data_IF_521178307307
#
_entry.id   IF_521178307307
#
_cell.length_a   1.000
_cell.length_b   1.000
_cell.length_c   1.000
_cell.angle_alpha   90.00
_cell.angle_beta   90.00
_cell.angle_gamma   90.00
#
_symmetry.space_group_name_H-M   'P 1'
#
loop_
_entity.id
_entity.type
_entity.pdbx_description
1 polymer ?
#
# COMPACT_ATOMS: atom_id res chain seq x y z
N UNK A 1 37.82 -0.02 22.06
CA UNK A 1 36.49 -1.07 22.42
C UNK A 1 34.82 -0.53 21.74
N UNK A 2 34.49 -1.05 20.62
CA UNK A 2 33.36 -0.42 20.45
C UNK A 2 32.58 -1.10 21.17
N UNK A 3 31.20 0.40 21.58
CA UNK A 3 30.06 0.05 22.67
C UNK A 3 29.22 -0.75 21.55
N UNK A 4 29.07 -2.01 21.96
CA UNK A 4 27.91 -2.73 21.79
C UNK A 4 27.10 -2.30 21.66
N UNK A 5 25.74 -1.39 20.78
CA UNK A 5 24.51 -1.07 20.88
C UNK A 5 23.68 -2.17 20.62
N UNK A 6 22.55 -2.55 21.84
CA UNK A 6 21.83 -3.58 21.75
C UNK A 6 20.55 -2.28 21.42
N UNK A 7 19.68 -3.02 19.86
CA UNK A 7 18.89 -2.78 19.41
C UNK A 7 17.32 -4.09 19.44
N UNK A 8 16.22 -2.83 19.25
CA UNK A 8 14.94 -3.93 19.47
C UNK A 8 13.79 -2.92 18.36
N UNK A 9 13.73 -4.23 17.11
CA UNK A 9 12.74 -3.37 16.09
C UNK A 9 11.85 -4.20 16.87
N UNK A 10 10.41 -3.11 16.20
CA UNK A 10 9.14 -3.20 16.48
C UNK A 10 8.33 -2.67 15.07
N UNK A 11 7.45 -3.26 15.00
CA UNK A 11 6.57 -3.05 13.82
C UNK A 11 4.92 -3.28 14.45
N UNK A 12 3.88 -1.96 13.71
CA UNK A 12 2.92 -1.83 13.73
C UNK A 12 2.39 -1.34 12.64
N UNK A 13 1.11 -1.80 12.25
CA UNK A 13 0.39 -1.81 11.15
C UNK A 13 -1.34 -1.46 11.32
N UNK A 14 -1.11 -0.19 10.97
CA UNK A 14 -3.17 0.30 11.20
C UNK A 14 -3.71 0.70 10.16
N UNK A 15 -4.78 1.02 9.99
CA UNK A 15 -5.56 1.35 8.85
C UNK A 15 -6.20 2.77 8.87
N UNK A 16 -6.87 3.84 8.85
CA UNK A 16 -7.61 5.10 8.97
C UNK A 16 -8.75 4.42 7.96
N UNK A 17 -9.91 4.48 8.38
CA UNK A 17 -10.98 4.24 8.01
C UNK A 17 -12.26 4.82 8.25
N UNK A 18 -12.75 5.68 7.43
CA UNK A 18 -13.98 6.96 7.53
C UNK A 18 -13.96 7.45 9.24
N UNK A 19 -12.55 7.88 9.20
CA UNK A 19 -12.34 8.37 10.76
C UNK A 19 -11.87 8.01 11.76
N UNK A 20 -12.41 6.17 11.43
CA UNK A 20 -11.57 5.66 12.83
C UNK A 20 -10.46 4.32 12.56
N UNK A 21 -9.73 4.59 13.53
CA UNK A 21 -8.37 3.59 13.51
C UNK A 21 -8.87 2.38 13.69
N UNK A 22 -8.16 1.15 12.88
CA UNK A 22 -8.31 -0.31 13.19
C UNK A 22 -6.56 -0.54 13.19
N UNK A 23 -6.79 -1.29 13.83
CA UNK A 23 -5.51 -2.77 13.99
C UNK A 23 -5.68 -3.22 12.53
N UNK A 24 -4.51 -3.30 11.92
CA UNK A 24 -4.45 -4.68 10.71
C UNK A 24 -3.75 -5.90 11.07
N UNK A 25 -3.00 -5.99 11.96
CA UNK A 25 -2.59 -7.18 13.05
C UNK A 25 -2.89 -7.88 13.93
N UNK A 26 -4.44 -6.76 14.43
CA UNK A 26 -5.22 -7.72 15.31
C UNK A 26 -5.69 -9.08 14.45
N UNK A 27 -6.21 -10.02 15.42
CA UNK A 27 -7.06 -11.06 14.77
C UNK A 27 -8.30 -10.80 14.01
N UNK A 28 -8.58 -11.07 13.16
CA UNK A 28 -9.80 -10.57 12.63
C UNK A 28 -10.96 -12.19 13.13
N UNK A 29 -11.94 -11.48 13.81
CA UNK A 29 -12.98 -12.31 14.10
C UNK A 29 -13.33 -13.46 13.45
N UNK A 30 -13.10 -14.40 13.62
CA UNK A 30 -13.49 -15.77 12.74
C UNK A 30 -15.12 -16.01 12.67
N UNK A 31 -15.72 -15.88 13.75
CA UNK A 31 -16.79 -15.80 14.09
C UNK A 31 -17.47 -14.73 13.53
N UNK A 32 -18.94 -14.81 12.94
CA UNK A 32 -19.30 -13.77 11.47
C UNK A 32 -20.28 -12.71 12.21
N UNK A 33 -19.78 -12.56 13.54
CA UNK A 33 -20.64 -11.19 13.84
C UNK A 33 -19.93 -9.86 14.93
N UNK A 34 -18.50 -10.56 15.44
CA UNK A 34 -17.51 -9.41 15.76
C UNK A 34 -17.13 -8.55 14.82
N UNK A 35 -17.89 -7.26 14.84
CA UNK A 35 -17.53 -5.85 14.56
C UNK A 35 -15.70 -5.66 14.65
N UNK A 36 -15.06 -4.64 14.07
CA UNK A 36 -13.97 -4.54 13.99
C UNK A 36 -13.62 -3.88 15.48
N UNK A 37 -12.31 -4.03 16.57
CA UNK A 37 -12.27 -3.16 17.34
C UNK A 37 -11.81 -1.63 17.19
N UNK A 38 -12.71 -0.58 17.69
CA UNK A 38 -12.20 0.98 17.01
C UNK A 38 -11.16 1.16 17.79
N UNK A 39 -10.13 1.70 17.64
CA UNK A 39 -8.54 2.43 18.30
C UNK A 39 -8.86 4.09 18.44
N UNK A 40 -8.30 4.31 19.93
CA UNK A 40 -8.74 5.78 20.02
C UNK A 40 -7.05 6.64 20.16
N UNK A 41 -7.07 7.45 19.56
CA UNK A 41 -5.55 8.65 20.14
C UNK A 41 -6.15 9.10 21.36
N UNK A 42 -4.49 8.75 22.21
CA UNK A 42 -4.58 9.42 23.34
C UNK A 42 -2.72 10.49 23.13
N UNK A 43 -3.07 11.11 24.53
CA UNK A 43 -1.76 12.00 24.04
C UNK A 43 -1.08 11.23 26.06
N UNK A 44 0.31 11.30 25.57
CA UNK A 44 1.24 11.10 26.54
C UNK A 44 1.77 12.16 27.39
N UNK A 45 2.20 12.32 28.61
CA UNK A 45 2.48 13.42 29.21
C UNK A 45 3.16 14.31 28.68
N UNK A 46 4.61 14.24 27.58
CA UNK A 46 5.03 15.01 26.84
C UNK A 46 4.46 15.50 25.52
N UNK A 47 3.32 14.91 25.66
CA UNK A 47 2.23 16.03 24.56
C UNK A 47 2.29 15.46 23.38
N UNK A 48 3.01 14.10 23.38
CA UNK A 48 2.53 13.33 22.09
C UNK A 48 1.63 12.13 21.78
N UNK A 49 1.12 12.30 20.79
CA UNK A 49 -0.30 11.18 20.30
C UNK A 49 0.38 9.81 20.03
N UNK A 50 -0.27 9.13 20.67
CA UNK A 50 -0.29 7.60 20.24
C UNK A 50 -1.63 6.91 20.15
N UNK A 51 -1.79 6.21 19.54
CA UNK A 51 -2.90 4.83 19.54
C UNK A 51 -2.81 3.88 20.56
N UNK A 52 -3.75 3.98 21.46
CA UNK A 52 -3.88 3.27 22.53
C UNK A 52 -4.15 1.48 22.15
N UNK A 53 -3.87 0.99 23.05
CA UNK A 53 -4.08 -0.78 22.21
C UNK A 53 -3.88 -0.78 20.77
N UNK A 54 -2.65 -0.08 20.27
CA UNK A 54 -2.12 -0.49 18.64
C UNK A 54 -1.46 -1.48 18.93
N UNK A 55 -1.37 -3.07 18.55
CA UNK A 55 -0.52 -3.98 18.39
C UNK A 55 0.80 -3.72 17.95
N UNK A 56 2.10 -3.71 18.91
CA UNK A 56 3.78 -3.69 18.38
C UNK A 56 4.04 -5.34 18.20
N UNK A 57 4.66 -5.51 17.35
CA UNK A 57 5.39 -6.96 17.04
C UNK A 57 6.61 -6.78 17.36
N UNK A 58 7.19 -7.21 17.89
CA UNK A 58 9.04 -7.17 17.65
C UNK A 58 9.35 -8.04 16.59
N UNK A 59 10.39 -7.98 15.84
CA UNK A 59 10.83 -9.01 14.88
C UNK A 59 12.62 -8.38 14.89
N UNK A 60 13.01 -9.59 14.39
CA UNK A 60 14.62 -10.28 14.24
C UNK A 60 15.38 -9.31 13.06
N UNK A 61 14.56 -9.83 12.10
CA UNK A 61 15.06 -8.84 10.65
C UNK A 61 13.77 -8.53 9.74
N UNK A 62 14.56 -8.11 8.25
CA UNK A 62 13.67 -7.93 7.41
C UNK A 62 12.55 -8.76 6.73
N UNK A 63 12.58 -9.99 6.82
CA UNK A 63 11.97 -10.79 6.00
C UNK A 63 10.62 -11.26 7.17
N UNK A 64 10.82 -10.51 8.18
CA UNK A 64 9.86 -10.97 9.57
C UNK A 64 8.91 -9.21 9.22
N UNK A 65 9.32 -8.79 9.25
CA UNK A 65 8.97 -7.90 8.75
C UNK A 65 8.10 -7.24 7.61
N UNK A 66 8.68 -7.85 6.89
CA UNK A 66 7.86 -8.30 5.41
C UNK A 66 6.59 -9.34 5.25
N UNK A 67 6.89 -10.31 6.46
CA UNK A 67 5.93 -11.49 6.42
C UNK A 67 4.63 -10.66 7.35
N UNK A 68 5.00 -9.64 8.55
CA UNK A 68 4.11 -9.01 8.95
C UNK A 68 3.21 -7.96 8.23
N UNK A 69 3.91 -7.35 7.32
CA UNK A 69 3.26 -6.30 6.06
C UNK A 69 2.30 -7.55 5.47
N UNK A 70 2.76 -8.51 5.18
CA UNK A 70 1.59 -9.11 3.84
C UNK A 70 0.58 -9.69 4.71
N UNK A 71 1.06 -9.92 5.87
CA UNK A 71 -0.62 -10.21 6.80
C UNK A 71 -1.43 -9.15 7.04
N UNK A 72 -0.96 -8.07 7.23
CA UNK A 72 -1.72 -6.73 7.70
C UNK A 72 -2.13 -5.94 5.99
N UNK A 73 -1.40 -6.21 4.92
CA UNK A 73 -2.50 -6.06 3.65
C UNK A 73 -3.53 -7.34 3.32
N UNK A 74 -3.48 -8.70 3.71
CA UNK A 74 -4.70 -9.85 3.82
C UNK A 74 -5.76 -9.06 4.39
N UNK A 75 -5.67 -9.20 5.82
CA UNK A 75 -6.13 -8.57 6.56
C UNK A 75 -7.21 -6.94 6.47
N UNK A 76 -6.84 -6.29 5.52
CA UNK A 76 -6.95 -5.08 4.78
C UNK A 76 -8.01 -5.66 3.80
N UNK A 77 -7.72 -6.53 2.79
CA UNK A 77 -8.12 -6.64 1.66
C UNK A 77 -9.44 -7.74 2.23
N UNK A 78 -9.09 -8.68 3.28
CA UNK A 78 -10.29 -8.90 3.70
C UNK A 78 -11.43 -8.27 4.37
N UNK A 79 -11.23 -6.97 4.79
CA UNK A 79 -12.14 -6.14 5.36
C UNK A 79 -12.86 -5.13 4.74
N UNK A 80 -12.21 -4.93 3.53
CA UNK A 80 -12.65 -4.93 2.36
C UNK A 80 -13.93 -5.40 1.31
N UNK A 81 -13.72 -6.51 1.44
CA UNK A 81 -14.66 -7.14 0.62
C UNK A 81 -15.87 -7.93 1.39
N UNK A 82 -15.87 -7.91 2.65
CA UNK A 82 -17.06 -7.63 3.51
C UNK A 82 -17.41 -6.19 3.51
N UNK A 83 -17.10 -5.56 3.26
CA UNK A 83 -17.65 -3.97 3.45
C UNK A 83 -18.26 -3.63 2.21
N UNK A 84 -18.18 -4.30 0.94
CA UNK A 84 -18.35 -3.91 -0.23
C UNK A 84 -17.39 -2.39 -0.82
N UNK A 85 -16.15 -2.45 0.08
CA UNK A 85 -15.41 -1.05 -0.28
C UNK A 85 -14.27 -1.49 -1.21
N UNK A 86 -13.70 0.00 -1.82
CA UNK A 86 -12.26 -0.91 -2.37
C UNK A 86 -11.65 -0.36 -1.45
N UNK A 87 -10.26 -0.90 -1.48
CA UNK A 87 -9.12 -0.40 -1.15
C UNK A 87 -8.68 1.12 -1.12
N UNK A 88 -9.07 1.67 -2.02
CA UNK A 88 -8.48 3.09 -2.28
C UNK A 88 -9.18 3.85 -1.05
N UNK A 89 -10.14 3.27 -0.64
CA UNK A 89 -11.01 4.65 0.95
C UNK A 89 -10.18 4.33 1.72
N UNK A 90 -9.43 3.78 2.11
CA UNK A 90 -8.43 3.56 3.72
C UNK A 90 -7.50 4.44 3.15
N UNK A 91 -6.33 5.23 4.47
CA UNK A 91 -5.02 5.35 4.84
C UNK A 91 -4.54 4.35 5.08
N UNK A 92 -3.06 3.40 5.19
CA UNK A 92 -2.45 2.54 5.59
C UNK A 92 -1.26 3.14 6.02
N UNK A 93 -1.09 2.75 7.45
CA UNK A 93 -0.05 3.33 8.10
C UNK A 93 1.34 1.99 8.99
N UNK A 94 1.83 1.73 7.88
CA UNK A 94 3.28 0.44 8.49
C UNK A 94 4.01 1.38 9.49
N UNK A 95 4.22 1.27 10.73
CA UNK A 95 5.51 2.18 11.09
C UNK A 95 6.39 1.12 11.79
N UNK A 96 7.80 1.35 11.92
CA UNK A 96 8.65 0.85 12.41
C UNK A 96 9.65 1.08 13.56
N UNK A 97 9.66 0.78 14.82
CA UNK A 97 10.28 1.37 15.70
C UNK A 97 11.44 0.91 16.25
N UNK A 98 12.45 1.44 16.53
CA UNK A 98 14.24 1.11 16.37
C UNK A 98 14.27 1.67 18.19
N UNK A 99 13.85 0.73 19.28
CA UNK A 99 14.32 1.08 20.44
C UNK A 99 16.00 0.69 20.75
N UNK A 100 16.98 1.75 21.02
CA UNK A 100 18.56 1.49 21.09
C UNK A 100 18.33 1.44 22.91
N UNK A 101 18.52 0.20 23.22
CA UNK A 101 18.95 -0.46 24.43
C UNK A 101 20.21 -0.07 25.12
N UNK A 102 20.33 0.17 26.81
CA UNK A 102 21.86 0.21 27.15
C UNK A 102 22.23 -1.23 27.32
N UNK A 103 23.58 -1.67 27.06
CA UNK A 103 24.43 -2.52 27.25
C UNK A 103 24.26 -2.71 28.94
N UNK A 104 23.67 -2.86 29.78
CA UNK A 104 23.48 -3.00 31.11
C UNK A 104 22.94 -4.37 31.87
N UNK A 105 22.99 -4.60 33.14
CA UNK A 105 22.44 -5.75 33.43
C UNK A 105 20.75 -5.34 33.21
N UNK A 106 19.97 -4.63 33.12
CA UNK A 106 18.75 -4.20 33.21
C UNK A 106 19.13 -3.14 32.05
N UNK A 107 18.61 -4.01 30.45
CA UNK A 107 18.77 -2.70 29.41
C UNK A 107 17.65 -1.67 29.55
N UNK A 108 18.12 -0.50 29.96
CA UNK A 108 17.44 0.91 29.91
C UNK A 108 17.17 1.18 28.06
N UNK A 109 16.10 1.65 27.93
CA UNK A 109 16.05 2.50 26.53
C UNK A 109 16.59 4.24 26.68
N UNK A 110 17.69 4.25 25.40
CA UNK A 110 18.23 5.30 25.32
C UNK A 110 18.02 6.25 24.30
N UNK A 111 16.88 5.77 23.52
CA UNK A 111 16.42 6.37 22.18
C UNK A 111 15.47 5.46 21.72
N UNK A 112 14.18 6.24 21.20
CA UNK A 112 13.62 5.76 20.21
C UNK A 112 13.90 6.40 18.76
N UNK A 113 13.81 5.48 17.65
CA UNK A 113 13.62 6.02 16.45
C UNK A 113 12.43 5.32 15.78
N UNK A 114 11.68 6.12 15.06
CA UNK A 114 10.57 5.72 14.21
C UNK A 114 10.46 5.92 12.69
N UNK A 115 10.22 4.70 12.13
CA UNK A 115 9.48 5.18 10.58
C UNK A 115 8.70 5.12 10.12
N UNK A 116 7.64 5.97 9.67
CA UNK A 116 6.20 5.62 9.18
C UNK A 116 6.29 5.63 8.03
N UNK A 117 5.46 4.36 7.27
CA UNK A 117 5.29 4.24 5.60
C UNK A 117 3.64 4.81 5.65
N UNK A 118 3.40 5.59 5.33
CA UNK A 118 2.00 5.78 4.91
C UNK A 118 1.98 5.98 3.72
N UNK A 119 0.64 5.04 3.22
CA UNK A 119 0.11 4.59 1.98
C UNK A 119 -1.49 5.32 2.14
N UNK A 120 -1.18 6.77 1.47
CA UNK A 120 -2.79 7.54 1.77
C UNK A 120 -3.57 7.10 0.61
N UNK A 121 -4.94 7.11 0.59
CA UNK A 121 -6.05 6.81 0.41
C UNK A 121 -6.41 7.69 -1.15
N UNK A 122 -7.12 7.29 -2.49
CA UNK A 122 -7.10 7.98 -3.18
C UNK A 122 -7.40 9.50 -3.24
N UNK A 123 -6.93 10.48 -4.23
CA UNK A 123 -7.34 11.94 -4.07
C UNK A 123 -8.28 12.39 -4.82
N UNK A 124 -9.05 11.34 -5.43
CA UNK A 124 -9.99 11.80 -6.61
C UNK A 124 -11.37 12.26 -6.18
N UNK A 125 -11.44 13.09 -6.16
CA UNK A 125 -12.97 13.66 -6.32
C UNK A 125 -13.89 12.82 -6.35
N UNK A 126 -14.91 12.24 -5.64
CA UNK A 126 -16.62 11.79 -5.96
C UNK A 126 -17.21 12.81 -6.79
N UNK A 127 -16.85 12.87 -7.81
CA UNK A 127 -17.91 13.94 -8.65
C UNK A 127 -18.73 13.03 -9.25
N UNK A 128 -18.68 11.16 -9.11
CA UNK A 128 -19.94 10.56 -10.15
C UNK A 128 -20.33 9.56 -9.07
N UNK A 129 -21.03 10.25 -7.89
CA UNK A 129 -21.41 9.31 -7.15
C UNK A 129 -23.21 9.64 -7.03
N UNK A 130 -24.30 9.01 -7.69
CA UNK A 130 -25.67 9.65 -7.72
C UNK A 130 -25.49 8.00 -6.52
N UNK A 131 -25.15 8.06 -5.42
CA UNK A 131 -25.32 7.64 -4.36
C UNK A 131 -25.59 7.84 -3.05
N UNK A 132 -27.05 8.00 -2.97
CA UNK A 132 -27.44 8.63 -1.07
C UNK A 132 -26.90 7.86 -0.27
N UNK A 133 -27.00 8.61 1.63
CA UNK A 133 -26.85 7.60 2.48
C UNK A 133 -25.42 7.93 3.02
N UNK A 134 -25.32 6.70 3.87
CA UNK A 134 -24.04 6.43 4.39
C UNK A 134 -23.02 6.84 3.76
N UNK A 135 -22.82 5.81 1.99
CA UNK A 135 -21.89 6.21 1.29
C UNK A 135 -21.69 7.17 0.78
N UNK A 136 -22.04 8.20 0.45
CA UNK A 136 -22.27 9.83 0.45
C UNK A 136 -21.24 10.22 2.00
N UNK A 137 -21.85 9.92 3.07
CA UNK A 137 -20.38 10.59 4.38
C UNK A 137 -19.23 9.92 4.11
N UNK A 138 -19.47 8.78 4.03
CA UNK A 138 -17.78 8.13 3.47
C UNK A 138 -16.99 8.74 2.35
N UNK A 139 -17.57 8.90 1.69
CA UNK A 139 -16.84 9.67 -0.04
C UNK A 139 -16.38 11.05 0.72
N UNK A 140 -17.37 11.65 1.44
CA UNK A 140 -17.13 12.73 2.22
C UNK A 140 -15.95 12.80 2.99
N UNK A 141 -15.45 11.72 4.40
CA UNK A 141 -14.79 11.78 5.20
C UNK A 141 -13.46 11.33 4.60
N UNK A 142 -13.23 10.49 3.52
CA UNK A 142 -12.22 10.15 3.19
C UNK A 142 -11.58 11.13 2.57
N UNK A 143 -12.17 12.23 1.55
CA UNK A 143 -11.32 13.31 0.93
C UNK A 143 -11.06 14.38 1.64
N UNK A 144 -12.15 14.21 3.28
CA UNK A 144 -11.81 15.16 3.77
C UNK A 144 -10.46 15.18 4.94
N UNK A 145 -10.21 13.62 5.05
CA UNK A 145 -8.41 13.92 5.66
C UNK A 145 -7.72 14.33 4.87
N UNK A 146 -7.55 13.98 3.45
CA UNK A 146 -6.94 14.71 2.45
C UNK A 146 -6.83 16.22 2.38
N UNK A 147 -8.34 16.80 2.72
CA UNK A 147 -8.36 18.29 2.70
C UNK A 147 -7.68 18.82 4.00
N UNK A 148 -8.00 18.36 5.10
CA UNK A 148 -7.19 18.72 6.42
C UNK A 148 -5.85 18.77 6.04
N UNK A 149 -5.51 17.66 5.46
CA UNK A 149 -3.84 17.77 5.08
C UNK A 149 -3.28 18.96 4.40
N UNK A 150 -4.27 19.33 3.00
CA UNK A 150 -3.68 20.46 2.70
C UNK A 150 -3.95 21.85 3.44
N UNK A 151 -5.27 21.71 4.24
CA UNK A 151 -5.18 23.17 5.01
C UNK A 151 -3.91 23.05 6.57
N UNK A 152 -3.41 22.06 6.67
CA UNK A 152 -2.39 22.13 7.49
C UNK A 152 -0.93 22.72 6.86
N UNK A 153 -0.78 22.01 5.87
CA UNK A 153 0.47 22.12 4.79
C UNK A 153 0.26 23.78 4.36
N UNK A 154 -0.78 24.34 4.07
CA UNK A 154 -1.05 25.23 3.43
C UNK A 154 -0.65 26.68 5.15
N UNK A 155 -1.37 26.20 6.08
CA UNK A 155 -1.23 26.61 7.04
C UNK A 155 0.35 26.69 7.86
N UNK A 156 1.06 26.20 7.32
CA UNK A 156 2.04 25.33 8.16
C UNK A 156 3.21 26.83 7.21
N UNK A 157 2.68 26.56 5.72
CA UNK A 157 3.63 27.87 5.10
C UNK A 157 3.91 28.89 5.27
N UNK A 158 2.10 29.40 5.40
CA UNK A 158 2.04 30.68 5.88
C UNK A 158 2.57 31.17 6.81
N UNK A 159 2.82 30.55 8.22
CA UNK A 159 3.26 30.30 9.29
C UNK A 159 4.37 30.53 9.30
N UNK A 160 5.51 30.09 8.20
CA UNK A 160 6.72 30.27 7.93
C UNK A 160 6.91 31.92 7.84
N UNK A 161 5.95 32.58 7.47
CA UNK A 161 5.99 34.30 7.03
C UNK A 161 6.10 34.95 8.27
N UNK A 162 7.46 35.34 8.45
CA UNK A 162 7.14 36.55 10.14
C UNK A 162 6.61 37.56 10.22
N UNK A 163 6.43 37.92 9.10
CA UNK A 163 5.36 39.10 9.05
C UNK A 163 4.13 38.81 8.76
N UNK A 164 3.48 37.98 8.80
CA UNK A 164 2.10 37.75 9.27
C UNK A 164 2.03 37.49 10.22
N UNK A 165 0.28 37.23 11.32
CA UNK A 165 0.51 36.96 12.23
C UNK A 165 -0.15 35.08 12.34
N UNK A 166 0.59 34.43 13.42
CA UNK A 166 0.67 32.77 12.64
C UNK A 166 -1.02 32.65 13.28
N UNK A 167 -1.28 31.51 11.94
CA UNK A 167 -2.52 31.19 11.81
C UNK A 167 -2.73 29.63 12.31
N UNK A 168 -4.08 29.52 12.50
CA UNK A 168 -4.29 28.15 13.39
C UNK A 168 -3.82 27.03 12.49
N UNK A 169 -3.30 25.90 12.94
CA UNK A 169 -3.15 24.75 12.20
C UNK A 169 -3.61 23.86 12.84
N UNK A 170 -4.74 23.43 11.55
CA UNK A 170 -5.89 21.82 11.92
C UNK A 170 -5.70 20.50 12.29
N UNK A 171 -4.52 20.25 12.79
CA UNK A 171 -4.33 18.91 13.16
C UNK A 171 -4.92 18.09 13.84
N UNK A 172 -6.23 19.02 14.97
CA UNK A 172 -7.02 18.43 15.29
C UNK A 172 -8.03 17.83 14.52
N UNK A 173 -8.42 18.49 13.11
CA UNK A 173 -9.38 18.25 12.66
C UNK A 173 -9.65 16.86 11.43
N UNK A 174 -8.66 16.30 11.68
CA UNK A 174 -8.54 14.60 10.85
C UNK A 174 -7.37 13.93 12.00
N UNK A 175 -7.98 12.42 12.32
CA UNK A 175 -6.77 11.53 12.82
C UNK A 175 -5.60 11.36 12.16
N UNK A 176 -5.46 11.84 10.63
CA UNK A 176 -4.65 11.26 10.14
C UNK A 176 -3.04 12.61 10.55
N UNK A 177 -3.69 14.24 10.15
CA UNK A 177 -2.89 15.16 10.50
C UNK A 177 -2.77 15.09 12.07
N UNK A 178 -2.90 14.42 13.26
CA UNK A 178 -2.97 14.35 14.18
C UNK A 178 -2.03 13.62 14.76
N UNK A 179 -1.89 12.36 13.80
CA UNK A 179 -1.04 11.35 14.19
C UNK A 179 0.61 12.13 13.44
N UNK A 180 0.08 12.54 12.29
CA UNK A 180 1.58 12.88 11.64
C UNK A 180 2.06 14.27 11.92
N UNK A 181 1.44 14.85 13.14
CA UNK A 181 1.69 16.19 13.44
C UNK A 181 3.12 16.63 13.90
N UNK A 182 3.53 15.59 14.36
CA UNK A 182 5.59 15.74 15.03
C UNK A 182 6.13 15.79 13.88
N UNK A 183 5.55 15.35 12.71
CA UNK A 183 6.31 14.98 11.92
C UNK A 183 6.32 16.57 10.80
N UNK A 184 5.56 17.30 11.00
CA UNK A 184 5.74 18.69 10.41
C UNK A 184 6.35 19.84 11.70
N UNK A 185 6.08 19.38 13.03
CA UNK A 185 6.20 20.29 13.89
C UNK A 185 8.04 19.91 14.41
N UNK A 186 8.66 19.39 13.65
CA UNK A 186 10.27 19.08 13.66
C UNK A 186 10.99 18.08 14.48
N UNK A 187 10.34 16.75 14.87
CA UNK A 187 10.04 16.12 15.59
C UNK A 187 11.02 14.91 14.56
N UNK A 188 10.61 15.42 13.17
CA UNK A 188 11.06 14.14 12.38
C UNK A 188 11.32 14.56 11.06
N UNK A 189 11.99 13.95 9.94
CA UNK A 189 12.00 13.93 8.31
C UNK A 189 10.60 13.77 7.65
N UNK A 190 10.41 14.32 6.72
CA UNK A 190 8.65 14.17 6.05
C UNK A 190 9.67 13.60 4.81
N UNK A 191 9.11 12.88 4.11
CA UNK A 191 9.30 12.63 2.48
C UNK A 191 7.94 12.33 2.02
N UNK A 192 7.85 12.88 0.82
CA UNK A 192 6.11 12.69 0.28
C UNK A 192 6.20 12.07 -1.16
N UNK A 193 6.07 10.99 -1.65
CA UNK A 193 6.37 10.21 -2.43
C UNK A 193 5.19 10.54 -3.33
N UNK A 194 4.50 11.33 -4.46
CA UNK A 194 3.73 11.87 -4.97
C UNK A 194 3.58 10.96 -7.02
N UNK A 195 2.20 10.53 -6.91
CA UNK A 195 2.18 9.84 -7.61
C UNK A 195 1.37 10.27 -8.71
N UNK A 196 1.43 9.88 -9.98
CA UNK A 196 0.49 11.09 -11.24
C UNK A 196 0.82 9.72 -12.36
N UNK A 197 -1.11 10.44 -12.94
CA UNK A 197 -0.97 9.58 -14.10
C UNK A 197 -1.31 10.12 -15.24
N UNK A 198 -0.79 9.41 -16.26
CA UNK A 198 -0.85 9.98 -17.85
C UNK A 198 -1.92 10.03 -18.30
N UNK A 199 -2.58 9.64 -17.80
CA UNK A 199 -3.91 9.59 -18.78
C UNK A 199 -4.84 11.07 -18.48
N UNK A 200 -5.34 11.20 -19.58
CA UNK A 200 -6.10 12.78 -19.91
C UNK A 200 -7.13 12.26 -18.83
N UNK A 201 -8.10 12.03 -19.01
CA UNK A 201 -9.24 11.63 -17.66
C UNK A 201 -8.70 12.16 -16.90
N UNK A 202 -7.62 11.46 -16.21
CA UNK A 202 -7.59 12.14 -14.62
C UNK A 202 -6.00 13.46 -14.65
N UNK A 203 -6.62 14.02 -15.92
CA UNK A 203 -5.95 15.34 -15.89
C UNK A 203 -5.56 16.78 -14.65
N UNK A 204 -6.84 16.84 -14.17
CA UNK A 204 -7.59 17.22 -13.24
C UNK A 204 -7.35 17.63 -11.32
N UNK A 205 -7.12 15.98 -11.42
CA UNK A 205 -6.68 15.02 -10.32
C UNK A 205 -5.16 15.28 -10.18
N UNK A 206 -4.46 15.06 -11.21
CA UNK A 206 -2.88 14.96 -11.46
C UNK A 206 -2.48 16.85 -11.38
N UNK A 207 -3.00 17.53 -12.04
CA UNK A 207 -2.97 18.97 -11.33
C UNK A 207 -3.27 19.13 -10.00
N UNK A 208 -4.36 18.84 -9.52
CA UNK A 208 -4.51 19.26 -8.25
C UNK A 208 -3.53 18.43 -6.76
N UNK A 209 -2.81 17.58 -7.64
CA UNK A 209 -2.00 16.83 -6.41
C UNK A 209 -0.79 17.52 -6.60
N UNK A 210 -0.41 18.09 -8.15
CA UNK A 210 1.14 18.69 -8.25
C UNK A 210 1.18 20.01 -7.66
N UNK A 211 -0.21 20.74 -7.63
CA UNK A 211 -0.35 21.95 -6.98
C UNK A 211 -0.02 21.78 -5.20
N UNK A 212 -0.61 20.62 -4.78
CA UNK A 212 -0.34 20.74 -3.43
C UNK A 212 1.02 19.69 -3.02
N UNK A 213 1.73 18.86 -3.78
CA UNK A 213 2.82 19.01 -3.38
C UNK A 213 3.64 20.02 -3.85
N UNK A 214 3.80 21.26 -4.94
CA UNK A 214 4.77 22.31 -4.96
C UNK A 214 4.35 22.58 -3.53
N UNK A 215 3.53 23.62 -3.08
CA UNK A 215 2.61 23.68 -1.82
C UNK A 215 3.67 23.33 -0.31
N UNK A 216 3.88 21.63 -0.75
CA UNK A 216 4.14 21.19 0.57
C UNK A 216 6.02 21.17 0.45
N UNK A 217 6.65 21.05 -0.75
CA UNK A 217 7.84 20.90 -0.95
C UNK A 217 8.63 22.18 -0.47
N UNK A 218 7.39 23.85 0.40
CA UNK A 218 7.75 24.97 0.79
C UNK A 218 7.72 25.52 2.28
N UNK A 219 7.04 23.87 2.80
CA UNK A 219 7.10 24.03 3.90
C UNK A 219 8.83 23.23 4.87
N UNK A 220 9.01 23.79 5.57
CA UNK A 220 9.94 23.51 6.48
C UNK A 220 9.65 23.43 7.65
N UNK A 221 10.23 21.99 8.21
CA UNK A 221 9.88 21.45 9.47
C UNK A 221 10.08 22.68 10.24
N UNK A 222 9.29 23.32 11.10
CA UNK A 222 9.71 24.63 12.25
C UNK A 222 9.49 23.51 13.81
N UNK A 223 10.98 23.75 14.87
CA UNK A 223 10.52 23.62 15.82
C UNK A 223 9.90 24.97 16.32
N UNK A 224 8.35 24.45 16.88
CA UNK A 224 8.22 24.71 17.82
C UNK A 224 8.57 24.46 19.28
N UNK A 225 9.64 25.28 19.59
CA UNK A 225 10.02 25.59 21.03
C UNK A 225 8.52 25.48 21.57
N UNK A 226 8.18 24.99 22.87
CA UNK A 226 6.90 24.84 23.74
C UNK A 226 7.08 26.18 24.19
N UNK A 227 6.84 27.13 23.96
CA UNK A 227 6.74 28.58 24.81
C UNK A 227 5.68 27.74 25.91
N UNK A 228 6.29 27.42 26.80
CA UNK A 228 5.39 27.36 28.42
C UNK A 228 5.52 29.06 28.73
N UNK A 229 3.85 29.14 27.98
CA UNK A 229 3.45 30.19 28.70
C UNK A 229 2.88 30.07 30.39
N UNK A 230 3.95 30.25 31.07
CA UNK A 230 4.26 30.30 32.69
C UNK A 230 3.44 31.90 32.69
N UNK A 231 2.13 31.94 32.68
CA UNK A 231 1.09 33.00 33.22
C UNK A 231 1.52 32.30 34.78
N UNK A 232 2.32 34.04 35.46
CA UNK A 232 2.29 33.83 37.50
C UNK A 232 0.92 33.67 37.12
N UNK A 233 0.00 33.32 38.32
CA UNK A 233 -0.61 33.71 38.86
C UNK A 233 -1.38 35.00 39.54
N UNK A 234 -2.01 35.86 39.18
CA UNK A 234 -2.28 37.25 39.06
C UNK A 234 -2.77 37.15 41.04
N UNK A 235 -1.79 38.46 41.42
CA UNK A 235 -2.18 38.52 42.93
C UNK A 235 -2.29 39.81 42.89
N UNK A 236 -3.84 39.67 42.99
CA UNK A 236 -4.59 41.10 43.33
C UNK A 236 -3.91 42.02 44.29
N UNK A 237 -3.74 43.26 43.82
CA UNK A 237 -3.50 44.39 45.15
C UNK A 237 -4.17 45.37 44.50
N UNK A 238 -5.23 45.93 45.09
CA UNK A 238 -5.69 47.11 44.59
C UNK A 238 -5.03 48.93 45.11
N UNK A 239 -4.87 49.41 44.63
CA UNK A 239 -5.40 50.74 44.59
C UNK A 239 -4.93 51.75 44.02
N UNK A 240 -6.24 52.43 42.98
CA UNK A 240 -6.22 54.08 42.91
C UNK A 240 -5.88 54.05 41.52
N UNK A 241 -6.17 54.66 40.63
CA UNK A 241 -7.04 55.39 40.27
C UNK A 241 -7.43 55.51 38.50
N UNK A 242 -8.28 55.95 37.94
CA UNK A 242 -8.57 55.99 36.39
C UNK A 242 -8.40 57.19 35.86
N UNK A 243 -7.62 57.10 34.69
CA UNK A 243 -8.26 57.55 33.68
C UNK A 243 -8.65 57.48 32.44
N UNK A 244 -9.52 57.72 31.69
CA UNK A 244 -10.18 57.22 30.30
C UNK A 244 -9.84 57.96 29.90
N UNK A 245 -9.02 57.51 28.03
CA UNK A 245 -8.94 58.51 26.97
C UNK A 245 -9.31 57.11 26.00
N UNK A 246 -10.37 57.44 24.87
CA UNK A 246 -10.81 57.03 23.80
C UNK A 246 -9.66 58.14 22.99
N UNK A 247 -9.29 57.34 21.29
CA UNK A 247 -10.07 58.17 20.29
C UNK A 247 -8.97 57.10 19.65
N UNK A 248 -9.24 56.57 18.52
CA UNK A 248 -9.35 57.22 17.03
C UNK A 248 -8.11 56.38 16.11
N UNK A 249 -7.93 55.91 15.44
CA UNK A 249 -7.10 55.15 13.98
C UNK A 249 -6.97 56.47 13.01
N UNK A 250 -5.57 56.34 12.75
CA UNK A 250 -5.29 56.81 11.30
C UNK A 250 -4.39 56.25 10.95
N UNK A 251 -4.23 55.29 9.66
CA UNK A 251 -3.41 54.86 8.30
C UNK A 251 -2.12 55.41 8.09
N UNK A 252 -1.29 54.89 7.95
CA UNK A 252 -0.02 55.32 7.09
C UNK A 252 1.23 55.00 6.88
N UNK A 253 2.27 54.76 6.16
CA UNK A 253 3.84 54.37 5.91
C UNK A 253 4.15 52.78 6.45
N UNK A 254 4.55 52.06 5.38
CA UNK A 254 5.40 51.15 5.50
C UNK A 254 6.34 51.64 3.99
N UNK A 255 7.73 50.98 3.88
CA UNK A 255 8.54 50.56 4.50
C UNK A 255 10.12 51.32 4.45
N UNK A 256 10.60 51.45 5.24
CA UNK A 256 12.48 51.80 5.21
C UNK A 256 12.96 49.91 4.83
N UNK A 257 13.49 50.44 3.38
CA UNK A 257 14.60 49.27 2.78
C UNK A 257 15.73 49.69 3.84
N UNK A 258 16.22 48.72 3.88
CA UNK A 258 17.50 48.32 4.47
C UNK A 258 18.35 46.77 4.13
N UNK A 259 19.78 47.00 3.64
CA UNK A 259 20.39 45.50 3.16
C UNK A 259 20.64 45.37 1.79
N UNK A 260 20.79 45.83 0.92
CA UNK A 260 21.67 45.28 -0.35
C UNK A 260 22.93 45.29 -0.32
N UNK A 261 23.74 44.48 -0.77
CA UNK A 261 25.12 44.82 -0.78
C UNK A 261 25.58 45.13 -2.04
N UNK A 262 26.61 46.31 -1.69
CA UNK A 262 27.52 47.05 -3.12
C UNK A 262 28.32 45.99 -3.77
N UNK A 263 27.99 45.64 -5.29
CA UNK A 263 29.40 45.35 -6.08
C UNK A 263 29.10 46.00 -7.31
N UNK A 264 29.49 47.26 -8.09
CA UNK A 264 29.61 47.37 -9.19
C UNK A 264 29.71 49.28 -9.02
N UNK A 265 31.16 49.56 -9.65
CA UNK A 265 31.13 51.07 -9.65
C UNK A 265 30.06 52.26 -9.97
N UNK A 266 29.49 52.39 -9.68
CA UNK A 266 28.26 53.28 -9.54
C UNK A 266 28.23 54.85 -8.82
N UNK A 267 29.21 55.63 -9.45
CA UNK A 267 29.60 57.24 -8.84
C UNK A 267 27.97 57.58 -8.50
N UNK A 268 28.45 57.47 -7.06
CA UNK A 268 27.26 58.72 -6.18
C UNK A 268 27.54 59.77 -6.78
N UNK A 269 26.50 60.28 -7.59
CA UNK A 269 26.27 61.78 -8.06
C UNK A 269 25.48 62.41 -6.60
N UNK A 270 26.24 63.20 -6.51
CA UNK A 270 26.17 64.25 -5.33
C UNK A 270 24.67 65.22 -4.98
N UNK A 271 23.51 64.59 -4.67
CA UNK A 271 22.29 65.18 -4.79
C UNK A 271 22.06 66.70 -4.30
N UNK A 272 23.21 66.94 -3.71
CA UNK A 272 23.32 68.38 -3.21
C UNK A 272 24.02 69.49 -4.50
N UNK A 273 24.26 69.06 -5.03
CA UNK A 273 24.53 70.02 -6.37
C UNK A 273 24.07 70.05 -7.87
N UNK A 274 23.33 69.06 -7.92
CA UNK A 274 22.38 68.76 -9.39
C UNK A 274 21.39 70.21 -9.30
N UNK A 275 21.54 70.63 -10.29
CA UNK A 275 20.47 71.47 -11.18
C UNK A 275 19.06 70.95 -11.38
N UNK A 276 17.95 71.67 -11.04
CA UNK A 276 16.46 71.07 -11.28
C UNK A 276 16.45 70.31 -12.71
N UNK A 277 16.99 70.97 -13.61
CA UNK A 277 16.97 70.41 -14.82
C UNK A 277 18.09 69.06 -15.01
N UNK A 278 19.15 68.75 -14.03
CA UNK A 278 20.02 67.52 -14.60
C UNK A 278 19.44 66.67 -13.05
N UNK A 279 18.53 66.56 -11.86
CA UNK A 279 17.78 66.22 -11.59
C UNK A 279 16.62 65.24 -12.53
N UNK A 280 16.34 65.96 -13.33
CA UNK A 280 15.19 65.53 -14.31
C UNK A 280 15.66 64.25 -15.21
N UNK A 281 17.02 64.82 -15.92
CA UNK A 281 17.74 63.65 -16.53
C UNK A 281 17.93 62.93 -16.34
N UNK A 282 18.31 62.78 -14.78
CA UNK A 282 18.72 61.96 -14.19
C UNK A 282 17.42 60.85 -14.05
N UNK A 283 16.86 61.45 -13.11
CA UNK A 283 15.47 60.70 -13.17
C UNK A 283 14.99 59.77 -14.30
N UNK A 284 14.58 60.37 -15.60
CA UNK A 284 14.84 59.83 -16.66
C UNK A 284 15.25 58.50 -17.61
N UNK A 285 16.72 59.01 -16.75
CA UNK A 285 18.06 57.90 -17.23
C UNK A 285 17.50 56.78 -16.49
N UNK A 286 17.35 56.95 -15.03
CA UNK A 286 17.16 55.71 -14.19
C UNK A 286 16.03 55.24 -14.85
N UNK A 287 14.83 55.34 -15.01
CA UNK A 287 13.13 54.58 -15.83
C UNK A 287 13.70 54.28 -16.28
N UNK A 288 14.67 54.42 -17.29
CA UNK A 288 15.09 53.37 -18.45
C UNK A 288 15.98 52.36 -18.55
N UNK A 289 16.89 52.49 -17.32
CA UNK A 289 17.74 51.76 -17.08
C UNK A 289 16.89 50.32 -16.28
N UNK A 290 15.63 50.87 -15.57
CA UNK A 290 15.16 49.83 -14.63
C UNK A 290 14.38 49.30 -15.32
N UNK A 291 13.54 49.70 -16.80
CA UNK A 291 12.83 49.57 -17.52
C UNK A 291 13.48 47.94 -18.69
N UNK A 292 15.24 48.32 -18.69
CA UNK A 292 16.08 47.90 -19.46
C UNK A 292 16.20 46.44 -18.40
N UNK A 293 16.64 46.80 -17.38
CA UNK A 293 16.48 45.73 -16.20
C UNK A 293 15.34 44.35 -16.18
N UNK A 294 14.25 45.38 -15.85
CA UNK A 294 13.13 44.29 -15.81
C UNK A 294 12.75 43.33 -17.41
N UNK A 295 13.01 44.04 -18.32
CA UNK A 295 13.13 42.90 -19.29
C UNK A 295 14.41 42.18 -19.10
N UNK A 296 15.27 42.88 -19.28
CA UNK A 296 16.72 41.09 -19.22
C UNK A 296 15.99 40.26 -18.25
N UNK A 297 15.93 40.32 -17.00
CA UNK A 297 15.16 39.75 -16.17
C UNK A 297 14.07 38.82 -16.55
N UNK A 298 12.89 39.33 -17.27
CA UNK A 298 12.11 38.38 -17.73
C UNK A 298 12.58 37.25 -18.66
N UNK A 299 13.88 37.63 -19.64
CA UNK A 299 14.04 37.01 -20.75
C UNK A 299 15.10 35.96 -20.00
N UNK A 300 15.44 36.04 -18.78
CA UNK A 300 16.72 35.26 -18.15
C UNK A 300 15.38 33.90 -17.75
N UNK A 301 14.60 34.92 -17.04
CA UNK A 301 13.83 33.86 -16.47
C UNK A 301 12.73 32.98 -17.04
N UNK A 302 12.71 33.24 -18.56
CA UNK A 302 12.11 32.60 -19.67
C UNK A 302 13.36 31.33 -19.99
N UNK A 303 14.64 31.74 -20.10
CA UNK A 303 15.41 30.62 -20.89
C UNK A 303 15.72 29.76 -19.53
N UNK A 304 16.07 30.38 -18.42
CA UNK A 304 16.01 29.16 -16.88
C UNK A 304 14.87 28.00 -16.90
N UNK A 305 13.70 28.85 -17.33
CA UNK A 305 12.48 28.10 -17.36
C UNK A 305 12.52 27.38 -18.17
N UNK A 306 12.90 27.43 -19.36
CA UNK A 306 13.06 26.65 -21.19
C UNK A 306 14.45 25.46 -20.41
N UNK A 307 15.49 25.62 -20.13
CA UNK A 307 16.78 24.42 -19.47
C UNK A 307 16.28 23.85 -18.22
N UNK A 308 15.40 23.84 -17.39
CA UNK A 308 15.21 23.21 -16.41
C UNK A 308 13.89 22.25 -17.18
N UNK A 309 13.22 23.19 -17.69
CA UNK A 309 11.29 22.03 -18.30
C UNK A 309 12.70 21.23 -19.10
N UNK A 310 13.62 21.27 -20.49
CA UNK A 310 14.48 20.43 -21.07
C UNK A 310 15.18 19.14 -19.99
N UNK A 311 15.44 19.61 -19.46
CA UNK A 311 16.40 18.18 -18.34
C UNK A 311 15.58 17.75 -17.14
N UNK A 312 14.07 18.29 -17.10
CA UNK A 312 12.75 17.23 -16.66
C UNK A 312 12.70 16.55 -17.09
N UNK A 313 12.29 16.49 -18.93
CA UNK A 313 11.72 15.83 -19.38
C UNK A 313 13.12 14.75 -19.83
N UNK A 314 13.98 14.83 -19.93
CA UNK A 314 15.28 14.39 -20.07
C UNK A 314 15.41 13.08 -18.78
N UNK A 315 14.89 13.54 -17.61
CA UNK A 315 15.55 13.23 -16.55
C UNK A 315 14.06 12.22 -16.33
N UNK A 316 12.33 12.61 -16.90
CA UNK A 316 11.50 11.87 -17.29
C UNK A 316 11.91 10.13 -17.89
N UNK A 317 12.01 10.49 -18.86
CA UNK A 317 12.01 9.44 -20.26
C UNK A 317 13.45 8.50 -19.73
N UNK A 318 14.44 9.37 -19.10
CA UNK A 318 15.67 8.28 -18.50
C UNK A 318 14.92 7.17 -17.18
N UNK A 319 14.01 7.56 -16.23
CA UNK A 319 13.35 7.54 -15.06
C UNK A 319 12.39 6.01 -15.74
N UNK A 320 11.41 6.79 -16.56
CA UNK A 320 10.41 5.71 -18.03
C UNK A 320 10.86 4.57 -17.95
N UNK A 321 11.79 4.91 -19.29
CA UNK A 321 13.22 3.98 -19.60
C UNK A 321 13.67 2.71 -18.44
N UNK A 322 14.06 3.28 -17.59
CA UNK A 322 14.49 2.28 -16.19
C UNK A 322 13.70 1.46 -15.12
N UNK A 323 12.33 1.72 -15.48
CA UNK A 323 10.88 1.20 -14.71
C UNK A 323 10.33 0.33 -15.81
N UNK A 324 10.87 0.91 -16.95
CA UNK A 324 9.95 -0.25 -18.27
C UNK A 324 10.53 -1.48 -18.09
N UNK A 325 12.14 -1.43 -17.94
CA UNK A 325 13.03 -2.40 -18.16
C UNK A 325 13.11 -3.39 -16.65
N UNK A 326 12.63 -2.73 -15.95
CA UNK A 326 12.78 -3.36 -13.98
C UNK A 326 10.99 -4.20 -14.42
N UNK A 327 10.51 -3.57 -14.88
CA UNK A 327 8.47 -4.47 -14.94
C UNK A 327 8.85 -6.11 -16.00
N UNK A 328 9.54 -5.62 -17.22
CA UNK A 328 10.18 -6.69 -17.85
C UNK A 328 10.79 -7.84 -17.25
N UNK A 329 12.17 -6.99 -16.58
CA UNK A 329 12.45 -8.26 -15.42
C UNK A 329 11.53 -8.84 -14.36
N UNK A 330 11.02 -7.83 -13.84
CA UNK A 330 9.60 -8.58 -12.70
C UNK A 330 8.71 -9.41 -13.49
N UNK A 331 8.51 -9.51 -14.48
CA UNK A 331 7.53 -10.82 -15.52
C UNK A 331 8.33 -11.61 -16.48
N UNK A 332 9.57 -11.26 -16.24
CA UNK A 332 10.67 -13.17 -16.44
C UNK A 332 10.47 -13.43 -15.10
N UNK A 333 11.07 -12.76 -14.24
CA UNK A 333 10.98 -13.75 -13.04
C UNK A 333 9.62 -14.26 -12.23
N UNK A 334 8.45 -13.74 -12.53
CA UNK A 334 7.17 -14.33 -12.72
C UNK A 334 6.80 -15.61 -13.01
N UNK A 335 6.91 -14.93 -15.00
CA UNK A 335 7.02 -16.65 -15.43
C UNK A 335 8.00 -17.89 -15.37
N UNK A 336 9.19 -17.28 -14.75
CA UNK A 336 10.00 -18.59 -14.77
C UNK A 336 9.53 -19.34 -13.53
N UNK A 337 9.24 -18.55 -12.41
CA UNK A 337 8.29 -18.99 -10.87
C UNK A 337 7.20 -20.05 -11.57
N UNK A 338 6.65 -19.83 -11.96
CA UNK A 338 5.32 -20.47 -12.58
C UNK A 338 5.50 -21.42 -13.24
N UNK A 339 6.90 -21.77 -14.73
CA UNK A 339 7.08 -22.23 -15.05
C UNK A 339 7.93 -23.56 -14.13
N UNK A 340 9.06 -23.18 -13.10
CA UNK A 340 9.24 -23.84 -12.18
C UNK A 340 7.96 -24.93 -11.21
N UNK A 341 7.03 -23.64 -10.60
CA UNK A 341 5.65 -24.95 -10.05
C UNK A 341 5.14 -25.76 -10.98
N UNK A 342 5.30 -25.11 -11.85
CA UNK A 342 4.10 -26.11 -13.23
C UNK A 342 5.35 -27.40 -12.74
N UNK A 343 6.62 -27.19 -13.21
CA UNK A 343 7.44 -28.67 -13.30
C UNK A 343 7.77 -29.45 -12.05
N UNK A 344 7.26 -29.20 -11.08
CA UNK A 344 7.16 -29.21 -10.04
C UNK A 344 5.97 -30.01 -9.82
N UNK A 345 4.83 -29.79 -10.18
CA UNK A 345 3.32 -30.29 -10.21
C UNK A 345 3.19 -31.20 -11.01
N UNK A 346 4.08 -31.13 -12.16
CA UNK A 346 4.40 -32.23 -13.39
C UNK A 346 4.91 -33.77 -12.74
N UNK A 347 5.75 -33.07 -12.33
CA UNK A 347 7.09 -34.64 -11.24
C UNK A 347 5.81 -35.38 -10.08
N UNK A 348 5.24 -34.30 -9.11
CA UNK A 348 4.92 -34.75 -8.24
C UNK A 348 3.57 -35.61 -8.79
N UNK A 349 3.13 -35.35 -9.85
CA UNK A 349 1.67 -35.86 -10.44
C UNK A 349 2.31 -37.64 -11.04
N UNK A 350 3.32 -37.43 -11.94
CA UNK A 350 4.26 -38.28 -12.76
C UNK A 350 4.36 -39.18 -11.07
N UNK A 351 5.11 -38.74 -10.24
CA UNK A 351 5.62 -39.84 -8.96
C UNK A 351 4.41 -40.26 -8.33
N UNK A 352 3.19 -39.54 -7.75
CA UNK A 352 1.82 -40.20 -7.31
C UNK A 352 1.13 -41.16 -8.55
N UNK A 353 1.54 -41.19 -9.73
CA UNK A 353 0.62 -42.13 -10.86
C UNK A 353 2.09 -43.30 -10.81
N UNK A 354 3.08 -42.93 -10.20
CA UNK A 354 4.12 -44.61 -10.37
C UNK A 354 3.75 -45.36 -9.21
N UNK A 355 3.62 -44.33 -7.92
CA UNK A 355 3.44 -45.04 -6.31
C UNK A 355 1.91 -45.74 -6.77
N UNK A 356 1.05 -45.25 -6.84
CA UNK A 356 -0.41 -45.93 -7.40
C UNK A 356 -0.37 -47.14 -8.29
N UNK A 357 0.43 -47.04 -9.11
CA UNK A 357 0.67 -48.39 -9.97
C UNK A 357 1.55 -49.29 -9.50
N UNK A 358 2.09 -48.87 -8.64
CA UNK A 358 3.34 -50.02 -7.79
C UNK A 358 2.53 -50.46 -6.59
N UNK A 359 1.01 -49.73 -6.02
CA UNK A 359 0.53 -49.95 -4.67
C UNK A 359 -0.60 -50.95 -5.59
N UNK A 360 -0.92 -51.08 -7.02
CA UNK A 360 -1.75 -51.87 -7.51
C UNK A 360 -1.10 -53.63 -7.92
N UNK A 361 -0.14 -52.93 -8.31
CA UNK A 361 0.60 -54.71 -8.13
C UNK A 361 0.96 -55.11 -6.88
N UNK A 362 1.08 -54.71 -5.93
CA UNK A 362 1.56 -55.28 -4.33
C UNK A 362 -0.23 -55.86 -4.71
N UNK A 363 -1.22 -55.09 -4.09
CA UNK A 363 -2.52 -55.48 -3.72
C UNK A 363 -3.12 -56.46 -4.47
N UNK A 364 -2.38 -56.77 -5.55
CA UNK A 364 -2.95 -58.37 -6.85
C UNK A 364 -1.80 -59.22 -6.64
N UNK A 365 -1.10 -58.95 -5.52
CA UNK A 365 -0.02 -60.01 -5.17
C UNK A 365 -0.23 -61.45 -4.53
N UNK A 366 -0.55 -62.02 -5.03
CA UNK A 366 -0.76 -63.09 -4.22
C UNK A 366 0.97 -64.14 -4.26
N UNK A 367 1.76 -64.28 -3.01
CA UNK A 367 2.34 -65.24 -2.95
C UNK A 367 1.94 -66.44 -3.59
N UNK A 368 3.31 -66.86 -4.04
CA UNK A 368 3.12 -68.69 -4.98
C UNK A 368 2.86 -69.34 -4.05
N UNK A 369 3.40 -69.56 -2.64
CA UNK A 369 2.95 -70.76 -1.99
C UNK A 369 1.55 -70.42 -1.76
N UNK A 370 0.74 -69.88 -1.25
CA UNK A 370 -0.63 -69.07 -1.22
C UNK A 370 -1.42 -69.62 -2.51
N UNK A 371 -1.11 -69.35 -3.57
CA UNK A 371 -1.50 -70.08 -4.95
C UNK A 371 -1.75 -71.69 -5.12
N UNK A 372 -0.53 -72.01 -4.61
CA UNK A 372 -0.49 -74.09 -4.73
C UNK A 372 -1.29 -74.55 -3.56
N UNK A 373 -1.24 -73.88 -2.25
CA UNK A 373 -1.53 -74.00 -1.00
C UNK A 373 -3.55 -74.27 -1.41
N UNK A 374 -3.46 -72.98 -2.43
CA UNK A 374 -5.16 -73.17 -2.57
C UNK A 374 -5.56 -73.90 -4.34
N UNK A 375 -4.45 -74.52 -5.09
CA UNK A 375 -4.71 -75.70 -6.33
C UNK A 375 -4.85 -76.85 -5.30
N UNK A 376 -3.98 -77.14 -4.56
CA UNK A 376 -4.26 -78.58 -3.43
C UNK A 376 -5.52 -78.33 -2.85
N UNK A 377 -6.06 -77.42 -2.28
CA UNK A 377 -7.85 -77.90 -2.21
C UNK A 377 -8.57 -77.84 -3.03
N UNK A 378 -8.28 -77.23 -4.04
CA UNK A 378 -9.51 -77.15 -5.21
C UNK A 378 -9.14 -78.82 -5.70
N UNK A 379 -8.35 -79.49 -5.58
CA UNK A 379 -8.09 -81.00 -6.13
C UNK A 379 -8.45 -81.84 -5.06
N UNK A 380 -8.42 -81.17 -3.67
CA UNK A 380 -9.03 -82.39 -2.77
C UNK A 380 -10.45 -82.19 -2.64
N UNK A 381 -10.85 -81.17 -2.74
CA UNK A 381 -12.54 -80.61 -3.33
C UNK A 381 -13.11 -81.42 -4.49
N UNK A 382 -12.83 -81.50 -5.54
CA UNK A 382 -12.53 -82.22 -6.77
C UNK A 382 -12.55 -83.85 -6.29
N UNK A 383 -11.77 -84.78 -5.33
CA UNK A 383 -11.85 -85.50 -4.97
C UNK A 383 -12.23 -86.56 -4.14
N UNK A 384 -12.71 -85.37 -3.48
CA UNK A 384 -14.25 -85.59 -2.35
C UNK A 384 -15.17 -85.93 -3.19
N UNK A 385 -15.61 -84.61 -3.88
CA UNK A 385 -16.86 -84.38 -5.09
C UNK A 385 -17.07 -86.15 -5.97
N UNK A 386 -15.77 -86.30 -6.42
CA UNK A 386 -15.97 -88.02 -7.19
C UNK A 386 -16.13 -89.01 -6.36
N UNK A 387 -16.10 -89.09 -4.75
CA UNK A 387 -16.71 -90.00 -4.08
C UNK A 387 -18.30 -89.89 -3.74
N UNK A 388 -18.62 -89.18 -3.83
CA UNK A 388 -20.15 -88.81 -3.43
C UNK A 388 -21.09 -88.10 -4.65
N UNK A 389 -20.71 -89.48 -5.98
CA UNK A 389 -22.25 -89.40 -6.86
C UNK A 389 -23.10 -90.02 -7.00
N UNK A 390 -24.68 -90.60 -6.71
CA UNK A 390 -25.50 -91.17 -6.97
C UNK A 390 -25.54 -91.66 -8.75
N UNK A 391 -25.71 -92.72 -9.08
CA UNK A 391 -25.56 -93.17 -10.79
C UNK A 391 -26.95 -93.17 -10.47
N UNK A 392 -27.17 -91.80 -11.40
CA UNK A 392 -28.61 -91.33 -12.09
C UNK A 392 -27.99 -91.30 -13.42
N UNK A 393 -28.73 -91.96 -14.59
CA UNK A 393 -28.59 -91.27 -16.16
C UNK A 393 -29.75 -90.48 -16.24
N UNK A 394 -29.26 -89.11 -16.60
CA UNK A 394 -30.25 -88.57 -17.84
C UNK A 394 -29.11 -86.83 -17.90
N UNK A 395 -28.99 -86.29 -19.51
CA UNK A 395 -27.97 -86.00 -20.05
C UNK A 395 -27.78 -83.86 -18.91
N UNK A 396 -26.52 -84.02 -18.74
CA UNK A 396 -26.18 -82.28 -18.46
C UNK A 396 -25.73 -81.57 -19.33
N UNK A 397 -25.74 -81.36 -20.43
CA UNK A 397 -25.38 -80.83 -21.65
C UNK A 397 -26.12 -78.93 -21.59
N UNK A 398 -27.35 -78.91 -21.36
CA UNK A 398 -28.01 -77.01 -21.51
C UNK A 398 -27.72 -76.07 -20.40
N UNK A 399 -27.60 -76.82 -18.69
CA UNK A 399 -27.15 -76.33 -18.19
C UNK A 399 -26.14 -75.11 -17.94
N UNK A 400 -25.23 -76.19 -18.31
CA UNK A 400 -23.84 -75.73 -18.58
C UNK A 400 -23.07 -74.83 -19.94
N UNK A 401 -24.34 -74.21 -20.64
CA UNK A 401 -24.14 -73.80 -21.58
C UNK A 401 -24.87 -72.22 -21.40
N UNK A 402 -25.71 -72.32 -21.17
CA UNK A 402 -26.06 -70.76 -20.28
C UNK A 402 -25.46 -70.64 -19.01
N UNK A 403 -25.01 -71.27 -18.49
CA UNK A 403 -23.99 -70.45 -17.43
C UNK A 403 -23.12 -69.60 -17.75
N UNK A 404 -22.17 -70.62 -18.96
CA UNK A 404 -21.11 -69.81 -19.97
C UNK A 404 -21.55 -68.95 -20.94
N UNK A 405 -22.41 -68.53 -21.14
CA UNK A 405 -23.14 -67.58 -21.80
C UNK A 405 -23.49 -66.19 -21.22
N UNK A 406 -24.15 -66.31 -19.46
CA UNK A 406 -24.45 -65.45 -18.16
C UNK A 406 -22.90 -64.87 -17.75
N UNK A 407 -21.98 -65.53 -17.90
CA UNK A 407 -20.48 -65.26 -17.86
C UNK A 407 -19.77 -64.69 -18.93
N UNK A 408 -20.14 -64.79 -20.03
CA UNK A 408 -19.35 -64.06 -21.10
C UNK A 408 -20.08 -62.49 -21.42
N UNK A 409 -21.73 -62.87 -20.87
CA UNK A 409 -22.41 -61.17 -21.32
C UNK A 409 -21.89 -60.36 -19.55
N UNK A 410 -21.65 -60.90 -18.64
CA UNK A 410 -21.31 -60.24 -17.43
C UNK A 410 -19.66 -59.86 -17.46
N UNK A 411 -18.99 -60.64 -18.05
CA UNK A 411 -17.61 -60.01 -18.99
C UNK A 411 -17.44 -58.53 -20.02
N UNK A 412 -18.36 -58.92 -20.86
CA UNK A 412 -18.83 -57.85 -21.82
C UNK A 412 -19.27 -56.35 -21.08
N UNK A 413 -19.90 -56.41 -20.05
CA UNK A 413 -20.60 -55.21 -19.54
C UNK A 413 -19.95 -54.78 -18.64
N UNK A 414 -18.73 -55.31 -17.85
CA UNK A 414 -17.30 -54.60 -17.18
C UNK A 414 -16.67 -54.37 -18.32
N UNK A 415 -16.23 -54.95 -19.18
CA UNK A 415 -15.21 -54.38 -20.24
C UNK A 415 -16.18 -52.92 -21.11
N UNK A 416 -17.67 -52.61 -20.88
CA UNK A 416 -18.15 -51.39 -21.72
C UNK A 416 -18.15 -50.93 -20.86
N UNK A 417 -18.31 -50.80 -19.85
CA UNK A 417 -18.15 -49.85 -18.71
C UNK A 417 -16.95 -48.89 -18.30
N UNK A 418 -15.67 -49.73 -18.26
CA UNK A 418 -14.46 -49.36 -17.98
C UNK A 418 -13.92 -48.47 -19.63
N UNK A 419 -14.61 -48.92 -20.69
CA UNK A 419 -14.53 -48.10 -22.00
C UNK A 419 -15.19 -46.35 -22.21
N UNK A 420 -16.64 -46.69 -21.21
CA UNK A 420 -17.43 -45.86 -21.38
C UNK A 420 -16.83 -45.15 -20.56
N UNK A 421 -16.03 -44.98 -18.99
CA UNK A 421 -15.53 -43.86 -17.96
C UNK A 421 -14.23 -43.62 -18.44
N UNK A 422 -13.65 -44.59 -19.55
CA UNK A 422 -12.71 -43.58 -19.95
C UNK A 422 -12.37 -42.45 -21.46
N UNK A 423 -13.73 -42.86 -21.81
CA UNK A 423 -14.42 -41.78 -22.94
C UNK A 423 -15.19 -40.60 -22.26
N UNK A 424 -15.54 -40.99 -21.37
CA UNK A 424 -16.18 -39.61 -20.61
C UNK A 424 -15.34 -38.67 -19.92
N UNK A 425 -14.31 -39.30 -19.15
CA UNK A 425 -12.63 -38.84 -18.73
C UNK A 425 -11.94 -38.20 -20.38
N UNK A 426 -11.96 -38.68 -21.29
CA UNK A 426 -11.69 -37.89 -22.35
C UNK A 426 -12.36 -36.48 -22.93
N UNK A 427 -14.05 -36.76 -22.68
CA UNK A 427 -15.02 -35.98 -23.01
C UNK A 427 -14.64 -34.49 -22.44
N UNK A 428 -14.69 -34.79 -21.01
CA UNK A 428 -14.34 -33.57 -20.14
C UNK A 428 -13.22 -32.98 -20.08
N UNK A 429 -11.93 -33.33 -20.66
CA UNK A 429 -10.84 -33.02 -20.71
C UNK A 429 -10.73 -31.74 -22.42
N UNK A 430 -11.42 -32.58 -23.53
CA UNK A 430 -11.78 -31.63 -24.33
C UNK A 430 -12.70 -30.62 -24.16
N UNK A 431 -13.95 -30.63 -23.83
CA UNK A 431 -14.34 -29.33 -22.87
C UNK A 431 -13.61 -28.60 -22.15
N UNK A 432 -12.71 -28.88 -21.08
CA UNK A 432 -12.32 -28.00 -20.60
C UNK A 432 -11.12 -27.31 -21.62
N UNK A 433 -10.19 -28.28 -22.46
CA UNK A 433 -9.80 -27.49 -23.60
C UNK A 433 -9.94 -26.43 -24.46
N UNK A 434 -11.40 -26.55 -24.76
CA UNK A 434 -12.03 -25.88 -25.67
C UNK A 434 -12.65 -24.51 -24.72
N UNK A 435 -13.01 -24.56 -23.83
CA UNK A 435 -13.12 -23.56 -22.39
C UNK A 435 -12.10 -22.33 -22.47
N UNK A 436 -10.97 -23.25 -22.29
CA UNK A 436 -9.59 -22.55 -22.17
C UNK A 436 -9.18 -21.99 -23.19
N UNK A 437 -9.80 -21.92 -24.61
CA UNK A 437 -9.30 -21.79 -25.94
C UNK A 437 -10.52 -20.49 -26.09
N UNK A 438 -11.83 -20.43 -25.62
CA UNK A 438 -12.66 -19.30 -25.85
C UNK A 438 -12.12 -18.78 -24.72
N UNK A 439 -11.58 -18.71 -23.63
CA UNK A 439 -11.38 -17.88 -22.50
C UNK A 439 -10.00 -16.70 -22.99
N UNK A 440 -9.71 -17.70 -23.95
CA UNK A 440 -8.13 -16.75 -24.34
C UNK A 440 -8.53 -16.37 -25.63
N UNK A 441 -9.54 -16.25 -26.58
CA UNK A 441 -9.85 -15.50 -27.54
C UNK A 441 -10.80 -14.46 -26.88
N UNK A 442 -11.28 -14.62 -25.81
CA UNK A 442 -12.00 -13.50 -25.54
C UNK A 442 -11.51 -12.39 -24.81
N UNK A 443 -10.04 -12.77 -24.28
CA UNK A 443 -9.26 -11.37 -23.81
C UNK A 443 -8.01 -10.81 -24.61
N UNK A 444 -8.30 -11.11 -25.91
CA UNK A 444 -7.26 -10.09 -26.87
C UNK A 444 -7.93 -8.65 -26.93
N UNK A 445 -7.54 -7.87 -26.94
CA UNK A 445 -8.07 -6.38 -27.10
C UNK A 445 -7.73 -6.03 -28.64
N UNK A 446 -9.38 -5.78 -29.05
CA UNK A 446 -9.30 -5.59 -30.32
C UNK A 446 -8.86 -4.21 -30.63
N UNK A 447 -7.58 -4.57 -31.32
CA UNK A 447 -6.53 -3.08 -31.70
C UNK A 447 -7.69 -3.21 -33.20
N UNK A 448 -8.29 -2.00 -33.07
CA UNK A 448 -8.91 -1.48 -34.30
C UNK A 448 -8.90 -0.10 -34.60
N UNK A 449 -7.55 -0.05 -35.78
CA UNK A 449 -7.80 1.39 -36.38
C UNK A 449 -7.46 2.59 -35.59
#
# INVERSE_FOLDING_TARGET
MGQKTLASLWVSFFEIYNEYIYDLLDLLPVLKNQKRKVLRICEDQGGNFYIKDLKWVNVSNSEEACKILKIGNKNKSLACTKMNQQSSRSHSIFSIRLLRLSDEDVPCTLGISELSLCDLAGSERCHKAQTFGDRLKEAGNINNSLLILGKCIAALKQNQNTKLRPTYIPFRESKLTRLFQPFFCGKGKACMIVNVSQCASTYDETLHVMKFSAVAKQVIPTFQHKLFDYFPPKYSRREDKPTVHFDDISIEQFPTYANIPSSSEDEEIDITILSHEDLLKTTEMLKSKLIAEKQGKLLLEVQIRKEMAKAMFQQLMETEEAWSKRLEDLKESYEEKLENKFVMYKDAIKKHAYTCAMDQVEERYVPIDEFIAEQEKVQEQETIGLQNRPKCDHEPDATLFHLREELKESKGLLSAESIKQHKSKKGFFATLHVRQKEIRQKQRPTLHR
#
